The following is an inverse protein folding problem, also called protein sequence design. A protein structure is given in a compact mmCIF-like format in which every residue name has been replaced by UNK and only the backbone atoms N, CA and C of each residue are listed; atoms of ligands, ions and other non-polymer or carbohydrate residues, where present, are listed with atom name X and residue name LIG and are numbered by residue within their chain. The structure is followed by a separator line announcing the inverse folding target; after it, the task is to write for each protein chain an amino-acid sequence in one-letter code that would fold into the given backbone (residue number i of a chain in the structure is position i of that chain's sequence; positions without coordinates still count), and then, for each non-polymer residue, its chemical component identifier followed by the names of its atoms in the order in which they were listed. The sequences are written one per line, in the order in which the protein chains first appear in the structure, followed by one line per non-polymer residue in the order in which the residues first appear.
data_IF_120503087280
#
_entry.id   IF_120503087280
#
_cell.length_a   1.000
_cell.length_b   1.000
_cell.length_c   1.000
_cell.angle_alpha   90.00
_cell.angle_beta   90.00
_cell.angle_gamma   90.00
#
_symmetry.space_group_name_H-M   'P 1'
#
loop_
_entity.id
_entity.type
_entity.pdbx_description
1 polymer ?
#
# COMPACT_ATOMS: atom_id res chain seq x y z
N UNK A 1 -42.24 22.75 12.58
CA UNK A 1 -41.45 23.64 11.53
C UNK A 1 -40.28 24.22 12.00
N UNK A 2 -39.27 23.41 11.89
CA UNK A 2 -37.43 23.91 11.98
C UNK A 2 -36.44 22.57 11.52
N UNK A 3 -36.39 22.62 10.64
CA UNK A 3 -35.29 22.16 10.08
C UNK A 3 -34.23 22.82 9.09
N UNK A 4 -32.81 22.66 9.95
CA UNK A 4 -31.64 23.67 9.17
C UNK A 4 -30.53 22.69 9.56
N UNK A 5 -29.67 22.84 8.53
CA UNK A 5 -28.28 21.91 8.85
C UNK A 5 -28.30 20.91 7.84
N UNK A 6 -28.30 20.60 6.94
CA UNK A 6 -27.77 19.57 5.91
C UNK A 6 -27.24 19.99 4.67
N UNK A 7 -25.96 20.64 4.82
CA UNK A 7 -25.42 20.81 3.50
C UNK A 7 -23.92 20.94 4.25
N UNK A 8 -23.12 20.92 3.50
CA UNK A 8 -21.32 20.20 3.44
C UNK A 8 -20.95 19.12 4.17
N UNK A 9 -20.84 17.71 3.25
CA UNK A 9 -20.52 16.76 3.16
C UNK A 9 -19.42 15.91 2.04
N UNK A 10 -20.30 16.33 1.06
CA UNK A 10 -20.11 15.72 -0.33
C UNK A 10 -19.67 16.53 -1.61
N UNK A 11 -18.56 17.27 -1.15
CA UNK A 11 -17.33 17.84 -1.66
C UNK A 11 -16.27 17.58 -1.80
N UNK A 12 -15.71 16.86 -0.40
CA UNK A 12 -13.72 16.64 -0.72
C UNK A 12 -13.48 15.21 -1.94
N UNK A 13 -14.65 14.45 -2.22
CA UNK A 13 -14.34 13.50 -3.28
C UNK A 13 -14.14 13.96 -4.66
N UNK A 14 -13.50 15.63 -5.11
CA UNK A 14 -13.32 16.01 -6.10
C UNK A 14 -11.99 16.64 -6.40
N UNK A 15 -11.48 16.22 -5.25
CA UNK A 15 -9.90 16.66 -5.68
C UNK A 15 -9.56 15.39 -5.67
N UNK A 16 -9.70 14.48 -6.58
CA UNK A 16 -9.32 13.41 -7.37
C UNK A 16 -7.85 14.21 -7.90
N UNK A 17 -6.81 13.30 -7.80
CA UNK A 17 -5.20 13.58 -8.78
C UNK A 17 -5.84 14.00 -10.24
N UNK A 18 -5.46 15.50 -10.14
CA UNK A 18 -5.75 16.28 -11.83
C UNK A 18 -4.96 15.97 -12.86
N UNK A 19 -4.76 14.68 -12.82
CA UNK A 19 -3.83 14.16 -14.15
C UNK A 19 -4.35 14.75 -15.34
N UNK A 20 -4.18 15.85 -15.67
CA UNK A 20 -4.65 15.80 -17.22
C UNK A 20 -3.36 15.90 -17.98
N UNK A 21 -2.87 14.73 -18.47
CA UNK A 21 -1.86 14.16 -18.96
C UNK A 21 -1.87 15.30 -20.10
N UNK A 22 -1.02 16.09 -20.60
CA UNK A 22 -1.38 16.59 -21.94
C UNK A 22 -0.70 15.54 -22.85
N UNK A 23 -1.75 14.70 -23.50
CA UNK A 23 -1.46 13.84 -24.78
C UNK A 23 -0.87 14.82 -26.09
N UNK A 24 0.64 14.69 -26.14
CA UNK A 24 1.22 14.40 -27.18
C UNK A 24 0.79 13.25 -28.24
N UNK A 25 -0.03 13.68 -29.37
CA UNK A 25 -0.50 12.07 -30.12
C UNK A 25 0.88 11.40 -30.93
N UNK A 26 1.22 10.46 -30.39
CA UNK A 26 2.13 9.41 -31.26
C UNK A 26 1.33 8.56 -32.12
N UNK A 27 1.81 8.03 -33.16
CA UNK A 27 0.73 7.27 -33.97
C UNK A 27 1.17 5.62 -33.70
N UNK A 28 0.26 4.68 -33.95
CA UNK A 28 0.29 3.75 -33.83
C UNK A 28 1.12 2.76 -34.55
N UNK A 29 2.15 2.56 -34.45
CA UNK A 29 3.31 1.73 -34.89
C UNK A 29 3.44 0.48 -33.72
N UNK A 30 3.49 -0.55 -34.41
CA UNK A 30 3.88 -1.99 -33.02
C UNK A 30 5.77 -2.25 -33.46
N UNK A 31 6.02 -1.20 -32.78
CA UNK A 31 7.05 -1.05 -32.59
C UNK A 31 7.43 -2.14 -31.40
N UNK A 32 7.91 -3.85 -32.09
CA UNK A 32 8.78 -4.59 -30.74
C UNK A 32 9.73 -3.87 -30.05
N UNK A 33 9.44 -3.39 -28.34
CA UNK A 33 10.31 -2.79 -27.75
C UNK A 33 12.11 -3.20 -28.19
N UNK A 34 12.78 -2.30 -28.50
CA UNK A 34 14.11 -2.57 -28.20
C UNK A 34 14.76 -3.55 -27.29
N UNK A 35 15.65 -4.57 -27.63
CA UNK A 35 16.06 -5.59 -26.22
C UNK A 35 16.77 -4.65 -25.06
N UNK A 36 16.04 -4.91 -23.85
CA UNK A 36 16.63 -4.02 -22.64
C UNK A 36 17.84 -3.98 -22.31
N UNK A 37 18.81 -2.69 -22.04
CA UNK A 37 20.36 -2.58 -21.92
C UNK A 37 20.54 -3.78 -20.81
N UNK A 38 21.91 -3.89 -20.92
CA UNK A 38 22.98 -4.49 -20.02
C UNK A 38 22.60 -3.30 -18.52
N UNK A 39 22.39 -4.03 -17.64
CA UNK A 39 22.90 -3.65 -16.28
C UNK A 39 24.20 -3.47 -15.76
N UNK A 40 24.17 -2.10 -15.74
CA UNK A 40 26.01 -1.93 -15.05
C UNK A 40 26.21 -2.27 -13.83
N UNK A 41 27.79 -3.35 -13.74
CA UNK A 41 28.53 -3.71 -12.62
C UNK A 41 29.26 -2.50 -12.39
N UNK A 42 28.20 -2.29 -10.88
CA UNK A 42 28.84 -1.29 -10.06
C UNK A 42 30.33 -1.82 -9.71
N UNK A 43 31.59 -0.71 -9.46
CA UNK A 43 32.91 -0.68 -9.50
C UNK A 43 32.54 -0.50 -7.31
N UNK A 44 33.78 -1.38 -6.98
CA UNK A 44 34.54 -1.29 -5.92
C UNK A 44 34.51 0.23 -5.37
N UNK A 45 35.09 0.96 -6.77
CA UNK A 45 34.94 2.41 -6.37
C UNK A 45 34.25 3.36 -6.14
N UNK A 46 32.92 2.84 -7.24
CA UNK A 46 31.61 3.49 -7.38
C UNK A 46 30.86 3.34 -6.04
N UNK A 47 31.22 2.27 -5.36
CA UNK A 47 30.41 1.08 -4.12
C UNK A 47 31.18 2.36 -3.03
N UNK A 48 32.17 2.04 -2.81
CA UNK A 48 32.86 2.75 -1.51
C UNK A 48 32.85 4.36 -1.29
N UNK A 49 32.50 5.27 -3.04
CA UNK A 49 31.93 6.85 -2.54
C UNK A 49 30.82 7.17 -2.22
N UNK A 50 29.47 6.07 -2.73
CA UNK A 50 28.49 6.27 -2.49
C UNK A 50 27.83 5.79 -1.06
N UNK A 51 29.00 4.43 -0.67
CA UNK A 51 28.76 3.67 0.97
C UNK A 51 29.23 5.34 1.75
N UNK A 52 29.98 6.40 1.50
CA UNK A 52 30.42 7.05 2.42
C UNK A 52 29.42 8.01 2.37
N UNK A 53 28.91 8.63 1.15
CA UNK A 53 27.79 9.44 1.09
C UNK A 53 26.87 9.04 1.58
N UNK A 54 26.14 8.09 1.75
CA UNK A 54 25.30 6.95 2.70
C UNK A 54 25.53 7.63 4.24
N UNK A 55 26.80 7.36 4.50
CA UNK A 55 26.68 7.42 6.15
C UNK A 55 26.25 8.67 6.64
N UNK A 56 27.15 10.30 5.96
CA UNK A 56 27.21 11.37 5.88
C UNK A 56 25.05 11.89 5.99
N UNK A 57 24.40 10.77 4.89
CA UNK A 57 22.60 10.87 4.81
C UNK A 57 22.29 10.25 5.99
N UNK A 58 22.45 9.02 6.61
CA UNK A 58 22.27 8.66 8.09
C UNK A 58 22.66 9.77 8.97
N UNK A 59 24.19 10.02 9.21
CA UNK A 59 24.04 10.96 10.11
C UNK A 59 23.73 12.62 10.51
N UNK A 60 22.87 12.58 9.02
CA UNK A 60 21.74 13.82 9.14
C UNK A 60 20.63 13.39 9.50
N UNK A 61 20.13 12.23 9.21
CA UNK A 61 18.88 11.60 9.87
C UNK A 61 18.52 11.39 11.19
N UNK A 62 20.25 10.99 12.04
CA UNK A 62 20.21 10.70 13.09
C UNK A 62 20.09 12.11 13.60
N UNK A 63 20.77 13.05 12.88
CA UNK A 63 20.59 14.26 13.94
C UNK A 63 19.20 15.08 13.99
N UNK A 64 18.64 15.02 12.64
CA UNK A 64 17.17 15.48 12.70
C UNK A 64 16.23 14.21 13.46
N UNK A 65 16.15 13.44 13.78
CA UNK A 65 15.27 12.69 14.44
C UNK A 65 15.24 12.93 16.24
N UNK A 66 16.89 13.37 16.06
CA UNK A 66 16.90 14.47 17.99
C UNK A 66 16.31 15.18 18.12
N UNK A 67 16.60 16.06 17.12
CA UNK A 67 15.95 17.17 17.68
C UNK A 67 14.28 17.04 16.90
N UNK A 68 13.89 15.87 16.72
CA UNK A 68 12.27 15.76 16.98
C UNK A 68 11.96 15.60 18.42
N UNK A 69 12.79 14.67 18.81
CA UNK A 69 12.30 14.15 20.32
C UNK A 69 12.59 15.09 21.60
N UNK A 70 13.65 15.85 21.24
CA UNK A 70 13.81 16.82 22.13
C UNK A 70 12.10 17.68 22.41
N UNK A 71 12.40 18.47 23.86
CA UNK A 71 10.81 18.79 24.05
C UNK A 71 10.89 20.15 23.59
N UNK A 72 11.81 20.43 22.71
CA UNK A 72 11.44 22.04 22.27
C UNK A 72 10.93 22.20 20.80
N UNK A 73 9.94 21.93 20.78
CA UNK A 73 9.64 21.66 19.23
C UNK A 73 9.54 23.01 18.53
N UNK A 74 10.94 23.30 18.18
CA UNK A 74 11.41 24.29 16.98
C UNK A 74 10.88 23.79 15.64
N UNK A 75 9.66 24.47 15.20
CA UNK A 75 9.54 24.00 13.54
C UNK A 75 10.45 25.02 12.85
N UNK A 76 11.24 25.60 12.98
CA UNK A 76 12.50 26.17 12.01
C UNK A 76 13.77 25.04 12.12
N UNK A 77 14.24 24.54 13.10
CA UNK A 77 15.18 23.18 13.05
C UNK A 77 14.84 22.59 12.44
N UNK A 78 13.40 22.15 12.64
CA UNK A 78 12.63 21.13 11.74
C UNK A 78 12.65 20.97 10.20
N UNK A 79 12.32 22.42 9.82
CA UNK A 79 12.06 22.81 8.60
C UNK A 79 13.60 22.16 8.34
N UNK A 80 14.73 22.63 8.69
CA UNK A 80 16.33 23.19 8.36
C UNK A 80 16.71 21.76 8.05
N UNK A 81 16.52 20.82 9.34
CA UNK A 81 16.99 19.16 9.24
C UNK A 81 16.75 18.62 8.11
N UNK A 82 15.35 18.60 7.81
CA UNK A 82 14.52 17.95 6.71
C UNK A 82 15.33 18.57 5.52
N UNK A 83 15.31 19.90 5.29
CA UNK A 83 15.81 20.52 3.98
C UNK A 83 16.99 19.82 3.71
N UNK A 84 18.21 19.63 4.54
CA UNK A 84 19.79 19.10 4.58
C UNK A 84 19.35 17.51 4.10
N UNK A 85 18.94 16.88 4.84
CA UNK A 85 18.59 15.63 4.21
C UNK A 85 18.26 15.11 2.94
N UNK A 86 16.78 15.49 2.29
CA UNK A 86 17.05 16.03 1.28
C UNK A 86 17.66 16.03 0.38
N UNK A 87 18.30 17.51 0.64
CA UNK A 87 19.42 17.76 -0.20
C UNK A 87 20.55 17.19 -1.07
N UNK A 88 21.12 16.32 0.82
CA UNK A 88 22.10 15.53 0.44
C UNK A 88 21.65 14.23 0.07
N UNK A 89 20.92 13.76 -0.39
CA UNK A 89 19.62 12.59 -1.35
C UNK A 89 20.02 12.94 -2.47
N UNK A 90 19.36 14.09 -2.93
CA UNK A 90 19.05 14.52 -4.05
C UNK A 90 20.72 14.85 -5.06
N UNK A 91 22.05 15.40 -3.68
CA UNK A 91 23.21 15.68 -4.47
C UNK A 91 24.17 14.31 -4.62
N UNK A 92 23.27 13.28 -3.52
CA UNK A 92 23.84 12.08 -3.54
C UNK A 92 23.24 11.29 -5.63
N UNK A 93 22.24 11.58 -5.48
CA UNK A 93 21.89 10.54 -6.34
C UNK A 93 21.76 11.14 -8.13
N UNK A 94 21.82 12.81 -8.09
CA UNK A 94 21.77 13.19 -9.80
C UNK A 94 23.70 13.15 -9.86
N UNK A 95 24.45 13.37 -8.77
CA UNK A 95 25.80 13.35 -8.75
C UNK A 95 26.31 12.13 -9.19
N UNK A 96 25.83 10.46 -9.19
CA UNK A 96 26.13 9.49 -8.86
C UNK A 96 24.66 8.87 -9.51
N UNK A 97 24.62 8.72 -10.86
CA UNK A 97 23.30 7.68 -11.64
C UNK A 97 23.30 6.07 -11.05
N UNK A 98 24.65 5.99 -10.66
CA UNK A 98 24.97 4.11 -10.71
C UNK A 98 24.37 4.10 -9.13
N UNK A 99 23.66 4.69 -8.33
CA UNK A 99 22.78 5.10 -6.99
C UNK A 99 22.04 3.61 -6.92
N UNK A 100 21.00 4.04 -8.55
CA UNK A 100 20.17 3.11 -9.17
C UNK A 100 20.58 1.56 -8.55
N UNK A 101 21.98 0.58 -8.86
CA UNK A 101 22.45 -0.36 -9.14
C UNK A 101 23.36 -0.56 -7.27
N UNK A 102 23.33 0.30 -6.80
CA UNK A 102 23.82 0.43 -5.15
C UNK A 102 22.89 -0.14 -4.42
N UNK A 103 23.17 -1.28 -3.19
CA UNK A 103 22.90 -1.72 -2.39
C UNK A 103 22.85 -0.50 -1.31
N UNK A 104 21.69 -0.19 -0.35
CA UNK A 104 21.67 0.98 0.35
C UNK A 104 21.27 0.82 2.02
N UNK A 105 22.39 -0.45 2.56
CA UNK A 105 21.88 -1.27 3.71
C UNK A 105 21.70 0.02 4.78
N UNK A 106 22.02 0.67 4.76
CA UNK A 106 22.29 1.76 5.95
C UNK A 106 20.45 2.68 5.87
N UNK A 107 20.19 3.61 4.80
CA UNK A 107 19.19 3.51 4.33
C UNK A 107 18.13 2.86 4.66
N UNK A 108 17.90 1.71 4.05
CA UNK A 108 17.11 0.90 4.14
C UNK A 108 16.50 0.32 6.07
N UNK A 109 17.63 0.81 6.84
CA UNK A 109 17.45 0.57 8.42
C UNK A 109 16.42 1.86 8.79
N UNK A 110 16.25 3.19 8.09
CA UNK A 110 15.96 4.22 8.32
C UNK A 110 14.32 4.31 7.53
N UNK A 111 13.55 2.98 7.11
CA UNK A 111 12.62 2.95 6.53
C UNK A 111 11.43 3.89 6.78
N UNK A 112 11.33 3.98 8.07
CA UNK A 112 10.36 5.35 8.59
C UNK A 112 10.55 7.02 8.22
N UNK A 113 11.89 7.00 7.39
CA UNK A 113 11.94 8.45 7.12
C UNK A 113 12.47 8.24 5.47
N UNK A 114 12.98 7.11 4.96
CA UNK A 114 13.55 7.19 3.74
C UNK A 114 12.90 5.65 3.28
N UNK A 115 11.71 5.84 2.48
CA UNK A 115 11.46 3.85 1.71
C UNK A 115 12.15 4.19 0.34
N UNK A 116 13.21 3.01 0.18
CA UNK A 116 13.75 2.72 -1.11
C UNK A 116 13.04 1.60 -1.65
N UNK A 117 12.75 1.89 -2.51
CA UNK A 117 12.00 1.20 -3.53
C UNK A 117 12.40 0.77 -5.00
N UNK A 118 12.59 -0.61 -5.12
CA UNK A 118 12.94 -0.99 -6.66
C UNK A 118 12.45 -2.23 -7.71
N UNK A 119 12.20 -1.80 -8.81
CA UNK A 119 11.85 -3.02 -9.85
C UNK A 119 13.02 -4.18 -9.85
N UNK A 120 12.09 -5.42 -9.78
CA UNK A 120 12.59 -6.94 -9.58
C UNK A 120 14.14 -6.77 -10.71
N UNK A 121 14.40 -6.20 -11.83
CA UNK A 121 15.25 -6.32 -12.89
C UNK A 121 16.22 -4.72 -12.42
N UNK A 122 15.89 -4.03 -11.75
CA UNK A 122 16.74 -3.05 -11.16
C UNK A 122 17.12 -1.52 -12.10
N UNK A 123 15.73 -1.75 -12.81
CA UNK A 123 15.23 -0.81 -13.86
C UNK A 123 14.87 0.24 -13.40
N UNK A 124 13.95 0.61 -12.14
CA UNK A 124 13.19 1.64 -11.53
C UNK A 124 13.47 1.36 -10.26
N UNK A 125 13.46 2.77 -9.71
CA UNK A 125 13.92 2.74 -8.40
C UNK A 125 13.11 4.07 -7.56
N UNK A 126 12.42 4.18 -6.62
CA UNK A 126 11.72 5.25 -5.94
C UNK A 126 12.55 5.16 -4.52
N UNK A 127 12.98 6.49 -3.90
CA UNK A 127 13.31 7.37 -2.76
C UNK A 127 12.45 8.07 -2.06
N UNK A 128 11.60 7.41 -1.42
CA UNK A 128 10.50 8.19 -0.91
C UNK A 128 10.16 8.57 0.26
N UNK A 129 9.76 9.98 0.37
CA UNK A 129 9.93 10.40 1.77
C UNK A 129 8.55 11.40 2.47
N UNK A 130 8.17 11.15 3.66
CA UNK A 130 6.95 11.86 4.19
C UNK A 130 7.88 13.49 4.65
N UNK A 131 7.33 14.36 4.04
CA UNK A 131 7.91 15.70 4.04
C UNK A 131 7.58 15.87 5.45
N UNK A 132 6.87 15.51 6.09
CA UNK A 132 5.86 16.14 7.95
C UNK A 132 5.45 17.29 7.65
N UNK A 133 4.68 17.89 6.41
CA UNK A 133 4.06 19.03 6.73
C UNK A 133 2.56 19.03 6.68
N UNK A 134 1.84 18.10 6.03
CA UNK A 134 0.60 17.86 6.42
C UNK A 134 -0.29 17.19 7.81
N UNK A 135 0.63 16.99 8.37
CA UNK A 135 0.06 16.95 9.62
C UNK A 135 -0.68 15.30 9.87
N UNK A 136 -1.82 14.87 9.72
CA UNK A 136 -2.84 13.89 9.98
C UNK A 136 -2.70 13.45 8.26
N UNK A 137 -2.62 14.25 7.55
CA UNK A 137 -2.55 13.84 6.05
C UNK A 137 -0.86 14.00 5.68
N UNK A 138 -0.47 12.93 5.74
CA UNK A 138 0.88 12.76 5.08
C UNK A 138 1.64 13.31 3.65
N UNK A 139 2.24 14.26 3.60
CA UNK A 139 3.02 14.58 1.71
C UNK A 139 4.14 14.28 1.74
N UNK A 140 4.00 13.11 0.88
CA UNK A 140 5.15 12.36 -0.38
C UNK A 140 5.38 13.09 -1.11
N UNK A 141 7.36 12.71 -1.00
CA UNK A 141 7.83 13.51 -2.14
C UNK A 141 9.12 12.45 -2.46
N UNK A 142 9.33 12.03 -3.95
CA UNK A 142 10.71 11.13 -4.13
C UNK A 142 10.91 11.54 -5.49
N UNK A 143 12.36 11.47 -5.30
CA UNK A 143 13.38 11.03 -6.30
C UNK A 143 12.88 9.23 -7.07
N UNK A 144 12.90 9.50 -8.34
CA UNK A 144 12.57 8.92 -8.89
C UNK A 144 14.15 8.00 -9.89
N UNK A 145 14.55 7.11 -9.75
CA UNK A 145 15.73 6.74 -10.76
C UNK A 145 15.25 5.36 -11.87
N UNK A 146 15.01 5.83 -13.39
CA UNK A 146 15.30 4.86 -14.24
C UNK A 146 16.25 4.54 -15.02
N UNK A 147 16.75 3.32 -15.81
CA UNK A 147 17.59 3.14 -16.54
C UNK A 147 17.15 3.22 -18.16
N UNK A 148 17.03 4.37 -19.20
CA UNK A 148 16.91 4.43 -19.70
C UNK A 148 17.11 3.68 -20.81
N UNK A 149 16.58 3.34 -22.38
CA UNK A 149 16.96 2.32 -23.44
C UNK A 149 18.04 2.35 -24.11
N UNK A 150 18.97 3.75 -23.85
CA UNK A 150 20.42 3.62 -24.35
C UNK A 150 21.02 3.51 -23.31
N UNK A 151 20.78 3.44 -22.22
CA UNK A 151 22.08 2.55 -21.07
C UNK A 151 22.24 4.16 -19.51
N UNK A 152 21.90 5.37 -20.39
CA UNK A 152 22.09 5.95 -19.10
C UNK A 152 21.10 6.14 -18.23
N UNK A 153 21.28 6.58 -16.69
CA UNK A 153 20.46 6.55 -15.60
C UNK A 153 19.61 7.73 -15.08
N UNK A 154 18.58 8.25 -15.27
CA UNK A 154 17.72 9.27 -15.74
C UNK A 154 17.65 9.32 -14.08
N UNK A 155 17.70 10.89 -13.09
CA UNK A 155 17.22 11.00 -11.84
C UNK A 155 16.05 12.13 -11.97
N UNK A 156 15.12 11.95 -11.64
CA UNK A 156 14.20 12.92 -11.30
C UNK A 156 12.92 13.14 -10.16
N UNK A 157 12.91 14.34 -9.71
CA UNK A 157 12.13 14.70 -8.81
C UNK A 157 10.48 14.97 -9.19
N UNK A 158 10.01 14.18 -8.97
CA UNK A 158 8.31 14.26 -8.95
C UNK A 158 7.72 14.10 -7.83
N UNK A 159 6.93 15.27 -7.38
CA UNK A 159 5.74 15.24 -6.60
C UNK A 159 4.66 14.40 -6.95
N UNK A 160 4.76 13.67 -8.12
CA UNK A 160 3.40 13.14 -8.48
C UNK A 160 4.30 12.20 -9.78
N UNK A 161 4.04 10.37 -9.76
CA UNK A 161 4.59 9.48 -9.47
C UNK A 161 4.25 9.32 -11.51
N UNK A 162 3.58 10.10 -11.80
CA UNK A 162 2.72 9.83 -13.52
C UNK A 162 3.03 10.66 -14.27
N UNK A 163 4.15 11.91 -13.48
CA UNK A 163 4.67 13.20 -14.41
C UNK A 163 5.95 13.35 -14.23
N UNK A 164 7.09 13.57 -14.69
CA UNK A 164 8.28 13.53 -15.18
C UNK A 164 9.06 14.39 -15.52
N UNK A 165 9.31 15.87 -14.48
CA UNK A 165 9.73 17.17 -14.52
C UNK A 165 11.17 16.86 -14.06
N UNK A 166 11.72 16.61 -14.97
CA UNK A 166 13.54 16.70 -14.95
C UNK A 166 13.93 17.95 -13.98
N UNK A 167 13.84 18.30 -12.84
CA UNK A 167 14.71 19.18 -11.99
C UNK A 167 15.77 19.50 -11.95
N UNK A 168 16.58 20.39 -11.72
CA UNK A 168 17.85 20.04 -10.88
C UNK A 168 18.08 20.53 -9.35
N UNK A 169 19.18 20.18 -8.85
CA UNK A 169 19.91 20.26 -7.34
C UNK A 169 19.26 21.72 -6.97
N UNK A 170 19.45 22.77 -8.03
CA UNK A 170 19.40 24.02 -7.37
C UNK A 170 17.70 24.60 -7.60
N UNK A 171 17.12 24.08 -8.81
CA UNK A 171 15.74 24.81 -8.74
C UNK A 171 14.86 24.26 -7.30
N UNK A 172 15.48 22.98 -7.17
CA UNK A 172 14.61 22.63 -5.65
C UNK A 172 14.69 23.30 -4.22
N UNK A 173 15.68 24.03 -4.24
CA UNK A 173 16.32 25.23 -3.25
C UNK A 173 15.39 26.48 -2.82
N UNK A 174 14.59 26.93 -4.60
CA UNK A 174 13.65 27.93 -4.61
C UNK A 174 12.64 27.16 -4.33
N UNK A 175 12.39 25.71 -5.25
CA UNK A 175 10.71 24.94 -4.95
C UNK A 175 10.75 24.62 -3.52
N UNK A 176 11.39 24.19 -3.01
CA UNK A 176 11.16 24.15 -1.01
C UNK A 176 11.22 25.21 -0.05
N UNK A 177 11.58 26.51 -0.73
CA UNK A 177 10.82 27.96 -0.21
C UNK A 177 9.53 28.13 -0.37
N UNK A 178 9.33 28.31 -1.54
CA UNK A 178 7.99 28.15 -1.98
C UNK A 178 7.16 27.85 -1.26
N UNK A 179 5.91 28.35 -0.32
CA UNK A 179 4.92 27.89 0.22
C UNK A 179 3.89 27.32 -0.31
N UNK A 180 4.15 27.36 -1.86
CA UNK A 180 3.11 26.37 -2.33
C UNK A 180 3.41 25.01 -2.30
N UNK A 181 2.07 24.15 -2.19
CA UNK A 181 2.52 22.64 -1.62
C UNK A 181 3.03 21.95 -2.94
N UNK A 182 4.12 21.18 -2.65
CA UNK A 182 4.30 20.41 -4.16
C UNK A 182 3.06 19.35 -4.13
N UNK A 183 3.11 18.66 -6.00
CA UNK A 183 2.54 18.25 -5.92
C UNK A 183 2.30 16.88 -4.95
N UNK A 184 1.01 16.57 -4.45
CA UNK A 184 0.82 15.65 -3.10
C UNK A 184 1.05 14.17 -3.29
N UNK A 185 2.01 13.45 -3.16
CA UNK A 185 2.76 12.64 -3.90
C UNK A 185 2.34 11.40 -2.94
N UNK A 186 1.81 10.25 -3.68
CA UNK A 186 1.49 9.20 -2.56
C UNK A 186 2.79 8.32 -1.90
N UNK A 187 2.54 7.34 -0.73
CA UNK A 187 3.94 6.37 -0.76
C UNK A 187 3.61 5.01 -1.63
N UNK A 188 4.80 4.84 -2.15
CA UNK A 188 5.64 4.20 -3.17
C UNK A 188 5.88 2.86 -1.77
N UNK A 189 4.71 1.93 -2.21
CA UNK A 189 4.67 0.64 -1.61
C UNK A 189 5.67 -0.34 -1.90
N UNK A 190 5.43 -0.82 -3.32
CA UNK A 190 5.83 -1.66 -4.16
C UNK A 190 5.82 -1.95 -5.53
N UNK A 191 7.13 -2.14 -6.39
CA UNK A 191 7.34 -2.51 -7.71
C UNK A 191 7.32 -3.68 -7.87
N UNK A 192 5.89 -4.14 -8.61
CA UNK A 192 5.64 -5.37 -9.06
C UNK A 192 6.54 -4.92 -11.17
N UNK A 193 6.49 -6.59 -11.35
CA UNK A 193 7.01 -6.55 -12.55
C UNK A 193 5.92 -7.78 -13.73
N UNK A 194 5.44 -7.27 -14.63
CA UNK A 194 5.16 -8.60 -15.64
C UNK A 194 5.41 -8.05 -17.19
N UNK A 195 5.41 -9.05 -17.97
CA UNK A 195 5.73 -8.74 -19.50
C UNK A 195 4.45 -9.11 -20.15
N UNK A 196 4.12 -8.50 -20.87
CA UNK A 196 3.14 -8.97 -22.20
C UNK A 196 3.15 -9.93 -22.97
N UNK A 197 1.94 -10.39 -23.67
CA UNK A 197 2.10 -11.41 -24.86
C UNK A 197 3.02 -10.39 -25.78
N UNK A 198 3.67 -9.40 -25.94
CA UNK A 198 4.26 -8.41 -27.01
C UNK A 198 5.31 -8.21 -26.57
N UNK A 199 6.05 -8.97 -25.31
CA UNK A 199 7.11 -8.82 -24.92
C UNK A 199 7.47 -7.51 -24.21
N UNK A 200 6.22 -6.48 -24.05
CA UNK A 200 6.52 -5.16 -23.45
C UNK A 200 6.65 -5.48 -21.89
N UNK A 201 7.81 -4.77 -21.46
CA UNK A 201 7.91 -4.89 -19.91
C UNK A 201 6.81 -3.99 -19.51
N UNK A 202 6.14 -4.45 -18.21
CA UNK A 202 5.31 -3.39 -17.48
C UNK A 202 5.73 -3.55 -16.01
N UNK A 203 5.39 -2.10 -15.36
CA UNK A 203 5.92 -2.40 -13.69
C UNK A 203 4.52 -1.66 -13.37
N UNK A 204 4.20 -2.37 -12.26
CA UNK A 204 2.84 -2.29 -11.59
C UNK A 204 3.27 -1.74 -10.18
N UNK A 205 3.08 -0.30 -10.03
CA UNK A 205 3.28 0.29 -8.59
C UNK A 205 2.40 0.78 -7.76
N UNK A 206 2.48 -0.19 -6.50
CA UNK A 206 1.33 -0.25 -5.63
C UNK A 206 2.14 0.85 -4.89
N UNK A 207 1.10 1.65 -4.56
CA UNK A 207 0.83 3.04 -3.75
C UNK A 207 -0.02 3.35 -2.75
N UNK A 208 0.12 4.04 -1.52
CA UNK A 208 -1.14 4.65 -0.86
C UNK A 208 -1.26 5.55 -0.40
N UNK A 209 -2.13 6.17 -0.07
CA UNK A 209 -2.45 7.66 0.32
C UNK A 209 -3.34 7.84 1.68
N UNK A 210 -2.70 8.83 2.38
CA UNK A 210 -3.39 8.69 3.57
C UNK A 210 -4.55 10.46 3.92
N UNK A 211 -5.27 10.33 3.52
CA UNK A 211 -5.93 11.76 3.28
C UNK A 211 -6.63 12.46 4.57
N UNK A 212 -7.08 11.37 5.56
CA UNK A 212 -7.20 12.19 7.30
C UNK A 212 -6.71 11.43 8.33
N UNK A 213 -7.46 11.16 9.39
CA UNK A 213 -7.54 10.36 10.96
C UNK A 213 -7.90 8.92 9.93
N UNK A 214 -8.79 9.11 9.24
CA UNK A 214 -9.57 7.67 9.16
C UNK A 214 -9.57 7.13 7.47
N UNK A 215 -9.49 8.15 6.90
CA UNK A 215 -9.34 7.74 5.19
C UNK A 215 -8.19 7.89 4.59
N UNK A 216 -8.34 6.65 3.64
CA UNK A 216 -6.98 6.20 2.80
C UNK A 216 -7.45 5.58 1.38
N UNK A 217 -6.46 5.84 0.62
CA UNK A 217 -6.58 5.20 -0.87
C UNK A 217 -5.54 4.32 -1.04
N UNK A 218 -5.75 3.18 -1.68
CA UNK A 218 -4.79 2.44 -2.28
C UNK A 218 -5.01 2.03 -3.54
N UNK A 219 -3.79 2.10 -4.63
CA UNK A 219 -3.90 2.10 -5.64
C UNK A 219 -2.87 1.15 -6.35
N UNK A 220 -2.99 0.03 -7.47
CA UNK A 220 -1.83 -0.01 -8.61
C UNK A 220 -1.93 0.98 -9.85
N UNK A 221 -1.03 1.51 -9.93
CA UNK A 221 -0.38 2.00 -11.67
C UNK A 221 0.56 1.29 -12.20
N UNK A 222 -0.28 1.28 -13.91
CA UNK A 222 0.38 0.55 -14.91
C UNK A 222 1.64 1.51 -15.55
N UNK A 223 2.74 1.32 -15.39
CA UNK A 223 3.69 1.72 -16.13
C UNK A 223 4.79 0.84 -16.95
N UNK A 224 5.31 1.59 -17.76
CA UNK A 224 6.50 1.02 -18.68
C UNK A 224 7.56 2.25 -19.03
N UNK A 225 8.94 1.88 -18.95
CA UNK A 225 9.98 2.45 -19.22
C UNK A 225 10.33 2.73 -21.00
N UNK A 226 10.42 4.14 -21.65
CA UNK A 226 9.79 4.35 -22.66
C UNK A 226 11.18 5.95 -23.00
N UNK A 227 11.99 5.24 -23.36
CA UNK A 227 12.88 6.25 -23.95
C UNK A 227 13.63 6.46 -22.36
N UNK A 228 13.84 7.89 -22.20
CA UNK A 228 14.29 8.17 -21.10
C UNK A 228 13.20 8.08 -19.89
N UNK A 229 11.81 8.09 -20.18
CA UNK A 229 10.87 8.32 -19.32
C UNK A 229 10.30 7.07 -18.98
N UNK A 230 9.39 7.51 -17.43
CA UNK A 230 8.30 6.46 -17.12
C UNK A 230 6.85 7.21 -17.56
N UNK A 231 6.41 6.43 -18.64
CA UNK A 231 4.81 6.57 -19.13
C UNK A 231 3.94 5.33 -18.73
N UNK A 232 2.68 6.04 -18.39
CA UNK A 232 1.98 5.19 -17.96
C UNK A 232 0.98 4.50 -19.36
N UNK A 233 0.73 3.33 -19.27
CA UNK A 233 -0.20 2.21 -19.80
C UNK A 233 -1.67 2.35 -19.38
N UNK A 234 -2.95 2.33 -20.29
CA UNK A 234 -4.01 2.01 -19.90
C UNK A 234 -4.06 0.49 -19.83
N UNK A 235 -3.92 -0.24 -19.05
CA UNK A 235 -4.10 -1.26 -18.84
C UNK A 235 -5.05 -2.11 -18.14
N UNK A 236 -6.32 -1.17 -17.51
CA UNK A 236 -7.21 -2.18 -16.31
C UNK A 236 -8.51 -1.59 -17.22
N UNK A 237 -9.33 -2.91 -17.41
CA UNK A 237 -10.51 -2.90 -18.01
C UNK A 237 -11.34 -2.90 -16.82
N UNK A 238 -12.04 -1.14 -16.69
CA UNK A 238 -13.06 -0.98 -15.93
C UNK A 238 -14.38 -0.33 -16.49
N UNK A 239 -15.63 -1.22 -16.33
CA UNK A 239 -16.73 -0.73 -16.86
C UNK A 239 -16.91 -0.88 -18.27
N UNK A 240 -15.89 -1.49 -18.97
CA UNK A 240 -15.44 -1.05 -20.60
C UNK A 240 -14.61 -0.10 -21.27
N UNK A 241 -14.19 0.62 -19.98
CA UNK A 241 -12.85 1.79 -20.58
C UNK A 241 -11.39 1.20 -19.96
N UNK A 242 -10.95 1.63 -20.51
CA UNK A 242 -9.31 1.61 -20.06
C UNK A 242 -8.90 2.57 -19.21
N UNK A 243 -8.28 2.49 -18.12
CA UNK A 243 -7.59 3.70 -17.02
C UNK A 243 -6.23 2.94 -17.04
N UNK A 244 -5.33 3.82 -16.56
CA UNK A 244 -3.89 3.97 -15.94
C UNK A 244 -3.54 3.39 -14.74
N UNK A 245 -4.69 3.84 -13.33
CA UNK A 245 -4.81 2.58 -12.27
C UNK A 245 -5.63 2.41 -12.20
N UNK A 246 -5.92 1.30 -11.05
CA UNK A 246 -7.26 0.94 -10.38
C UNK A 246 -6.76 1.16 -8.61
N UNK A 247 -7.46 1.93 -8.37
CA UNK A 247 -8.14 2.28 -6.61
C UNK A 247 -9.34 1.93 -6.00
N UNK A 248 -8.83 1.75 -4.57
CA UNK A 248 -10.43 1.43 -3.66
C UNK A 248 -9.71 2.74 -2.36
N UNK A 249 -10.46 3.37 -1.90
CA UNK A 249 -11.11 4.35 -1.35
C UNK A 249 -11.49 3.71 0.11
N UNK A 250 -11.17 3.70 1.05
CA UNK A 250 -11.61 2.87 2.76
C UNK A 250 -11.75 3.63 3.60
N UNK A 251 -12.00 3.95 4.70
CA UNK A 251 -12.27 4.13 6.31
C UNK A 251 -11.07 2.95 7.17
N UNK A 252 -10.85 3.22 8.02
CA UNK A 252 -10.05 2.82 8.97
C UNK A 252 -11.29 2.24 10.38
N UNK A 253 -11.16 3.07 10.49
CA UNK A 253 -12.36 2.69 11.65
C UNK A 253 -12.95 1.92 12.53
N UNK A 254 -13.66 0.52 12.16
CA UNK A 254 -13.80 -0.59 12.62
C UNK A 254 -13.09 -1.71 12.19
N UNK A 255 -12.39 -1.32 10.84
CA UNK A 255 -11.68 -2.27 10.38
C UNK A 255 -10.27 -2.66 11.16
N UNK A 256 -9.43 -1.44 11.74
CA UNK A 256 -8.11 -1.94 12.75
C UNK A 256 -9.04 -3.28 14.23
N UNK A 257 -10.10 -2.65 14.53
CA UNK A 257 -10.97 -3.33 15.70
C UNK A 257 -11.17 -4.78 14.91
N UNK A 258 -12.07 -4.68 13.97
CA UNK A 258 -11.96 -6.01 13.70
C UNK A 258 -10.96 -7.20 12.92
N UNK A 259 -9.83 -6.77 12.39
CA UNK A 259 -8.53 -6.91 11.91
C UNK A 259 -7.56 -7.49 13.27
N UNK A 260 -7.86 -8.00 14.19
CA UNK A 260 -7.14 -8.37 14.91
C UNK A 260 -6.44 -7.30 15.73
N UNK A 261 -6.99 -6.84 15.97
CA UNK A 261 -6.17 -5.57 16.25
C UNK A 261 -4.96 -4.26 15.37
N UNK A 262 -5.57 -4.80 13.94
CA UNK A 262 -4.91 -4.00 12.99
C UNK A 262 -3.62 -4.86 12.55
N UNK A 263 -3.72 -5.92 12.53
CA UNK A 263 -2.77 -7.54 12.64
C UNK A 263 -3.51 -7.79 10.97
N UNK A 264 -2.75 -7.62 10.15
CA UNK A 264 -3.36 -7.17 8.76
C UNK A 264 -3.35 -6.44 8.51
N UNK A 265 -2.69 -5.05 7.72
CA UNK A 265 -3.18 -4.59 6.55
C UNK A 265 -2.24 -3.79 5.57
N UNK A 266 -1.14 -4.43 5.62
CA UNK A 266 -0.27 -5.08 4.67
C UNK A 266 -1.20 -5.71 3.38
N UNK A 267 -1.75 -6.91 3.51
CA UNK A 267 -2.92 -7.53 3.05
C UNK A 267 -3.76 -6.59 2.53
N UNK A 268 -4.29 -5.83 2.58
CA UNK A 268 -5.61 -4.96 1.82
C UNK A 268 -5.03 -4.64 0.48
N UNK A 269 -3.93 -4.36 -0.09
CA UNK A 269 -3.47 -4.29 -1.44
C UNK A 269 -2.50 -5.67 -1.43
N UNK A 270 -2.99 -6.06 -2.60
CA UNK A 270 -1.89 -7.27 -3.31
C UNK A 270 -1.86 -7.47 -4.84
N UNK A 271 -0.66 -7.60 -5.10
CA UNK A 271 -0.72 -8.16 -6.46
C UNK A 271 0.02 -9.74 -6.03
N UNK A 272 -0.75 -11.00 -6.43
CA UNK A 272 0.13 -12.49 -6.76
C UNK A 272 0.72 -12.70 -8.25
N UNK A 273 1.83 -12.86 -8.00
CA UNK A 273 2.66 -13.18 -9.19
C UNK A 273 2.63 -14.54 -10.21
N UNK A 274 2.07 -15.00 -9.15
CA UNK A 274 1.54 -16.61 -9.63
C UNK A 274 0.78 -16.71 -10.45
N UNK A 275 -0.73 -16.17 -10.31
CA UNK A 275 -2.01 -15.83 -10.56
C UNK A 275 -1.93 -14.78 -11.76
N UNK A 276 -1.47 -13.61 -11.31
CA UNK A 276 -0.85 -12.63 -11.82
C UNK A 276 -2.15 -11.66 -11.81
N UNK A 277 -3.27 -11.58 -10.56
CA UNK A 277 -4.54 -10.94 -9.91
C UNK A 277 -3.79 -9.60 -8.90
N UNK A 278 -4.42 -9.00 -9.56
CA UNK A 278 -4.41 -7.64 -8.34
C UNK A 278 -6.06 -7.91 -7.47
N UNK A 279 -5.48 -7.69 -6.05
CA UNK A 279 -6.56 -7.65 -4.90
C UNK A 279 -6.26 -5.94 -4.31
N UNK A 280 -7.83 -5.50 -4.23
CA UNK A 280 -7.86 -3.97 -3.47
C UNK A 280 -9.02 -4.36 -2.61
N UNK A 281 -9.45 -3.98 -1.77
CA UNK A 281 -10.55 -4.06 -0.87
C UNK A 281 -12.08 -3.73 -1.35
N UNK A 282 -12.70 -4.50 -1.10
CA UNK A 282 -14.12 -4.16 -1.31
C UNK A 282 -14.57 -3.59 -0.48
N UNK A 283 -15.37 -2.35 -0.21
CA UNK A 283 -15.78 -1.30 0.83
C UNK A 283 -17.18 -1.56 0.97
N UNK A 284 -17.74 -2.04 2.03
CA UNK A 284 -19.27 -1.57 2.64
C UNK A 284 -19.89 -0.38 2.05
N UNK A 285 -20.81 0.30 2.42
CA UNK A 285 -21.50 1.66 2.40
C UNK A 285 -20.86 2.63 2.84
N UNK A 286 -20.66 2.35 3.98
CA UNK A 286 -19.63 3.53 5.23
C UNK A 286 -18.21 3.53 4.44
N UNK A 287 -17.83 2.71 3.61
CA UNK A 287 -16.15 2.87 2.94
C UNK A 287 -15.36 1.34 3.74
N UNK A 288 -15.76 1.12 5.36
CA UNK A 288 -15.22 -0.27 5.69
C UNK A 288 -14.60 -0.75 4.91
N UNK A 289 -13.42 -1.62 4.87
CA UNK A 289 -13.22 -3.17 4.09
C UNK A 289 -14.08 -4.17 4.76
N UNK A 290 -14.52 -4.66 3.70
CA UNK A 290 -15.31 -6.00 3.91
C UNK A 290 -14.74 -7.34 4.01
N UNK A 291 -13.23 -7.38 4.28
CA UNK A 291 -12.74 -8.55 3.54
C UNK A 291 -12.71 -9.45 2.11
N UNK A 292 -13.68 -8.84 2.22
CA UNK A 292 -13.62 -9.35 -0.25
C UNK A 292 -13.29 -8.48 -0.58
N UNK A 293 -12.47 -8.51 -1.62
CA UNK A 293 -11.35 -7.79 -2.72
C UNK A 293 -12.03 -7.91 -4.30
N UNK A 294 -12.26 -6.64 -4.46
CA UNK A 294 -12.28 -6.40 -6.41
C UNK A 294 -10.93 -6.77 -6.86
N UNK A 295 -11.53 -7.53 -7.51
CA UNK A 295 -10.22 -8.56 -8.51
C UNK A 295 -9.94 -8.29 -9.82
N UNK A 296 -8.88 -8.10 -10.54
CA UNK A 296 -8.21 -7.93 -11.63
C UNK A 296 -7.04 -8.91 -12.38
N UNK A 297 -7.14 -9.38 -13.07
CA UNK A 297 -6.32 -10.51 -13.94
C UNK A 297 -6.02 -10.15 -14.79
N UNK A 298 -4.74 -10.30 -15.29
CA UNK A 298 -3.73 -10.29 -16.55
C UNK A 298 -4.26 -11.21 -17.53
N UNK A 299 -4.62 -10.72 -18.48
CA UNK A 299 -4.77 -11.54 -19.84
C UNK A 299 -3.83 -11.49 -20.55
N UNK A 300 -2.79 -11.43 -20.55
CA UNK A 300 -1.44 -11.07 -21.27
C UNK A 300 -1.75 -9.84 -22.22
N UNK A 301 -2.36 -8.76 -21.64
CA UNK A 301 -2.48 -7.83 -22.71
C UNK A 301 -3.06 -6.61 -21.81
N UNK A 302 -4.12 -6.62 -21.62
CA UNK A 302 -4.61 -5.99 -20.05
C UNK A 302 -4.91 -6.42 -18.35
N UNK A 303 -5.82 -6.01 -17.79
CA UNK A 303 -5.88 -6.85 -16.40
C UNK A 303 -7.28 -6.09 -16.37
N UNK A 304 -8.12 -7.31 -16.77
CA UNK A 304 -9.83 -7.24 -16.87
C UNK A 304 -10.28 -7.91 -15.85
N UNK A 305 -11.40 -7.21 -14.91
CA UNK A 305 -11.95 -6.98 -13.50
C UNK A 305 -12.64 -8.74 -13.73
N UNK A 306 -12.05 -9.12 -13.05
CA UNK A 306 -12.89 -10.68 -12.84
C UNK A 306 -14.10 -10.82 -11.49
N UNK A 307 -14.42 -9.34 -10.98
CA UNK A 307 -15.52 -9.64 -9.85
C UNK A 307 -15.30 -8.72 -8.40
N UNK A 308 -16.17 -9.79 -7.15
CA UNK A 308 -15.66 -9.04 -6.42
C UNK A 308 -15.59 -10.83 -5.75
N UNK A 309 -14.33 -11.42 -4.73
CA UNK A 309 -14.38 -12.83 -3.70
C UNK A 309 -14.13 -12.22 -2.80
N UNK A 310 -13.47 -13.14 -2.25
CA UNK A 310 -12.63 -13.45 -0.93
C UNK A 310 -11.10 -13.43 -1.43
N UNK A 311 -10.04 -12.46 -0.29
CA UNK A 311 -8.50 -13.07 -0.65
C UNK A 311 -8.29 -13.98 -0.71
N UNK A 312 -6.76 -14.42 -1.74
CA UNK A 312 -6.02 -15.50 -1.80
C UNK A 312 -5.60 -16.21 -0.40
N UNK A 313 -5.77 -15.68 1.05
CA UNK A 313 -5.72 -16.38 2.19
C UNK A 313 -6.34 -16.96 3.38
N UNK A 314 -7.56 -17.19 2.06
CA UNK A 314 -8.62 -17.96 3.04
C UNK A 314 -9.08 -19.15 2.33
N UNK A 315 -9.72 -20.12 3.01
CA UNK A 315 -9.65 -21.55 2.23
C UNK A 315 -11.44 -21.50 1.62
N UNK A 316 -11.27 -22.03 0.53
CA UNK A 316 -12.15 -21.50 -0.46
C UNK A 316 -13.85 -22.52 0.14
N UNK A 317 -13.59 -22.82 1.30
CA UNK A 317 -15.10 -23.49 1.59
C UNK A 317 -15.21 -22.01 2.87
N UNK A 318 -15.27 -21.32 2.61
CA UNK A 318 -15.05 -20.05 3.57
C UNK A 318 -15.81 -18.85 2.52
N UNK A 319 -15.84 -19.12 0.93
CA UNK A 319 -15.84 -17.66 0.29
C UNK A 319 -17.05 -16.96 0.46
N UNK A 320 -18.35 -17.65 0.88
CA UNK A 320 -19.66 -17.51 0.60
C UNK A 320 -20.14 -16.61 1.69
N UNK A 321 -19.24 -15.25 2.52
CA UNK A 321 -19.54 -14.76 2.72
C UNK A 321 -19.87 -13.28 2.74
N UNK A 322 -20.21 -12.03 3.30
CA UNK A 322 -20.96 -10.75 2.90
C UNK A 322 -19.72 -9.90 3.69
N UNK A 323 -19.19 -9.83 4.92
CA UNK A 323 -18.42 -9.19 5.33
C UNK A 323 -18.01 -9.57 6.29
N UNK A 324 -16.39 -9.53 7.17
CA UNK A 324 -15.85 -9.90 8.38
C UNK A 324 -16.76 -9.04 9.39
N UNK A 325 -16.63 -9.61 10.57
CA UNK A 325 -17.17 -9.39 11.73
C UNK A 325 -16.01 -9.21 13.08
N UNK A 326 -15.28 -10.36 13.24
CA UNK A 326 -14.19 -10.60 13.66
C UNK A 326 -13.33 -11.38 13.73
N UNK A 327 -12.04 -10.85 13.42
CA UNK A 327 -11.00 -11.84 13.29
C UNK A 327 -10.30 -11.70 14.79
N UNK A 328 -9.81 -12.82 15.60
CA UNK A 328 -8.97 -12.72 16.50
C UNK A 328 -8.20 -13.97 16.71
N UNK A 329 -6.92 -13.79 16.63
CA UNK A 329 -5.53 -14.55 17.17
C UNK A 329 -5.49 -14.65 19.14
N UNK A 330 -6.00 -16.21 19.57
CA UNK A 330 -5.98 -16.33 21.00
C UNK A 330 -5.06 -17.36 21.09
N UNK A 331 -4.20 -17.47 22.26
CA UNK A 331 -2.94 -18.23 22.87
C UNK A 331 -3.31 -19.66 22.11
N UNK A 332 -4.28 -20.27 21.44
CA UNK A 332 -4.35 -21.74 21.16
C UNK A 332 -5.37 -21.97 19.66
N UNK A 333 -6.04 -20.78 19.28
CA UNK A 333 -6.65 -20.81 17.99
C UNK A 333 -6.85 -19.50 17.55
N UNK A 334 -7.23 -19.56 16.39
CA UNK A 334 -7.66 -18.54 15.50
C UNK A 334 -8.83 -18.30 15.49
N UNK A 335 -9.56 -17.55 14.89
CA UNK A 335 -11.03 -17.94 15.23
C UNK A 335 -11.63 -16.02 14.12
N UNK A 336 -12.51 -16.31 13.22
CA UNK A 336 -12.81 -15.63 12.65
C UNK A 336 -14.42 -15.47 12.41
N UNK A 337 -15.25 -14.49 12.13
CA UNK A 337 -16.42 -14.25 12.33
C UNK A 337 -16.89 -13.72 11.46
N UNK A 338 -18.10 -14.04 10.88
CA UNK A 338 -18.31 -13.32 9.19
C UNK A 338 -19.91 -13.10 9.28
N UNK A 339 -20.32 -12.11 8.33
CA UNK A 339 -21.77 -12.31 8.03
C UNK A 339 -22.38 -12.92 6.95
N UNK A 340 -23.62 -13.12 6.78
CA UNK A 340 -23.94 -14.22 5.47
C UNK A 340 -25.00 -13.45 5.23
N UNK A 341 -24.94 -13.79 3.86
CA UNK A 341 -25.93 -12.71 2.92
C UNK A 341 -27.04 -13.66 3.18
N UNK A 342 -27.70 -14.76 3.97
CA UNK A 342 -29.23 -15.21 4.77
C UNK A 342 -29.50 -14.10 5.94
N UNK A 343 -28.62 -13.73 6.76
CA UNK A 343 -28.86 -12.69 7.34
C UNK A 343 -28.27 -13.17 8.89
N UNK A 344 -27.64 -14.47 8.93
CA UNK A 344 -27.17 -14.77 9.69
C UNK A 344 -25.37 -14.72 10.23
N UNK A 345 -24.30 -15.51 10.90
CA UNK A 345 -23.39 -15.17 11.11
C UNK A 345 -22.74 -16.48 10.75
N UNK A 346 -21.64 -16.83 10.32
CA UNK A 346 -20.90 -18.08 10.34
C UNK A 346 -19.54 -17.76 11.64
N UNK A 347 -19.21 -18.76 11.94
CA UNK A 347 -18.02 -18.79 13.32
C UNK A 347 -16.70 -20.12 12.16
N UNK A 348 -15.91 -19.91 12.24
CA UNK A 348 -14.98 -20.68 11.61
C UNK A 348 -13.48 -20.67 12.68
N UNK A 349 -12.88 -21.57 13.33
CA UNK A 349 -12.06 -21.67 13.88
C UNK A 349 -10.57 -22.41 13.23
N UNK A 350 -9.44 -22.02 13.71
CA UNK A 350 -8.14 -23.16 13.80
C UNK A 350 -7.20 -23.19 14.60
N UNK A 351 -7.29 -23.82 15.40
CA UNK A 351 -6.04 -24.69 16.54
C UNK A 351 -4.53 -24.78 16.00
N UNK A 352 -4.03 -24.43 17.05
CA UNK A 352 -2.50 -23.99 17.03
C UNK A 352 -1.66 -23.08 15.92
N UNK A 353 -2.58 -21.95 15.68
CA UNK A 353 -2.01 -20.93 14.73
C UNK A 353 -1.30 -21.18 13.20
N UNK A 354 -2.83 -22.14 12.26
CA UNK A 354 -2.57 -22.46 11.15
C UNK A 354 -3.21 -21.32 10.44
N UNK A 355 -2.59 -21.24 9.02
CA UNK A 355 -2.96 -20.94 7.79
C UNK A 355 -4.15 -20.25 7.85
N UNK A 356 -4.85 -19.78 7.79
CA UNK A 356 -6.20 -19.65 7.01
C UNK A 356 -6.42 -20.20 5.88
N UNK A 357 -6.00 -20.68 4.61
CA UNK A 357 -5.79 -21.01 3.79
C UNK A 357 -5.71 -22.44 3.37
N UNK A 358 -5.82 -22.84 4.86
CA UNK A 358 -5.79 -24.10 5.11
C UNK A 358 -7.38 -24.23 6.03
N UNK A 359 -7.69 -25.59 5.55
CA UNK A 359 -9.48 -25.94 5.63
C UNK A 359 -9.78 -25.47 7.59
N UNK A 360 -10.69 -24.88 8.36
CA UNK A 360 -11.02 -24.60 9.39
C UNK A 360 -11.05 -25.97 10.16
N UNK A 361 -10.11 -26.04 11.21
CA UNK A 361 -11.30 -27.35 12.21
C UNK A 361 -12.32 -27.29 12.61
N UNK A 362 -13.43 -26.22 13.16
CA UNK A 362 -14.58 -25.73 12.88
C UNK A 362 -15.17 -25.02 12.13
N UNK A 363 -16.46 -25.33 12.10
CA UNK A 363 -17.45 -24.17 11.15
C UNK A 363 -18.54 -24.29 12.05
N UNK A 364 -19.35 -23.08 11.96
CA UNK A 364 -20.84 -23.27 12.34
C UNK A 364 -21.27 -22.01 12.06
N UNK A 365 -22.72 -22.16 11.94
CA UNK A 365 -23.86 -21.21 11.55
C UNK A 365 -24.87 -21.02 12.57
N UNK A 366 -25.28 -19.61 12.52
CA UNK A 366 -26.33 -19.38 13.23
C UNK A 366 -26.38 -17.92 13.67
N UNK A 367 -27.32 -17.68 14.64
CA UNK A 367 -27.88 -16.19 14.80
C UNK A 367 -26.86 -15.05 15.39
N UNK A 368 -25.63 -15.82 15.75
CA UNK A 368 -24.50 -15.42 16.33
C UNK A 368 -24.39 -13.96 16.94
N UNK A 369 -25.50 -13.38 17.07
CA UNK A 369 -24.65 -11.89 18.07
C UNK A 369 -25.35 -12.44 19.58
N UNK A 370 -24.21 -11.83 20.41
CA UNK A 370 -24.32 -12.07 21.90
C UNK A 370 -25.19 -11.28 22.28
N UNK A 371 -25.08 -11.29 23.77
CA UNK A 371 -26.02 -10.01 24.66
C UNK A 371 -25.34 -8.79 25.01
N UNK A 372 -24.15 -8.88 24.96
CA UNK A 372 -22.91 -7.23 24.15
C UNK A 372 -23.08 -7.06 22.76
N UNK A 373 -22.58 -5.78 22.78
CA UNK A 373 -22.35 -5.80 21.09
C UNK A 373 -20.94 -6.11 20.28
N UNK A 374 -19.96 -6.13 20.78
CA UNK A 374 -18.60 -7.03 20.32
C UNK A 374 -18.88 -8.43 20.74
N UNK A 375 -19.47 -8.94 21.23
CA UNK A 375 -19.86 -10.67 21.60
C UNK A 375 -20.44 -11.25 20.42
N UNK A 376 -19.99 -12.67 20.70
CA UNK A 376 -20.74 -13.21 19.33
C UNK A 376 -21.03 -15.01 19.87
N UNK A 377 -21.92 -15.60 19.32
CA UNK A 377 -22.27 -16.78 20.42
C UNK A 377 -22.99 -17.69 18.98
N UNK A 378 -22.49 -18.87 19.55
CA UNK A 378 -22.51 -19.83 18.54
C UNK A 378 -22.93 -21.52 19.25
N UNK A 379 -23.85 -22.15 18.84
CA UNK A 379 -24.17 -23.55 19.41
C UNK A 379 -23.75 -24.41 18.62
N UNK A 380 -23.25 -25.91 18.94
CA UNK A 380 -23.12 -27.14 18.13
C UNK A 380 -23.29 -28.30 18.66
N UNK A 381 -24.89 -28.89 19.41
CA UNK A 381 -25.21 -29.56 20.12
C UNK A 381 -25.05 -29.47 21.37
N UNK A 382 -23.92 -30.15 21.93
CA UNK A 382 -24.29 -29.59 23.72
C UNK A 382 -23.02 -28.38 24.01
N UNK A 383 -22.26 -27.90 23.04
CA UNK A 383 -21.25 -27.26 23.14
C UNK A 383 -21.63 -25.77 22.77
N UNK A 384 -22.05 -24.65 23.51
CA UNK A 384 -21.52 -23.60 23.29
C UNK A 384 -20.42 -22.75 23.18
N UNK A 385 -20.02 -21.67 21.85
CA UNK A 385 -18.87 -20.76 21.94
C UNK A 385 -18.99 -19.51 22.02
N UNK A 386 -18.54 -18.92 23.20
CA UNK A 386 -18.71 -17.26 23.31
C UNK A 386 -17.34 -16.46 22.60
N UNK A 387 -17.71 -15.68 22.33
CA UNK A 387 -16.09 -14.96 21.50
C UNK A 387 -16.44 -13.49 21.26
N UNK A 388 -15.46 -13.10 22.05
CA UNK A 388 -14.98 -11.22 21.82
C UNK A 388 -13.62 -10.87 21.71
N UNK A 389 -13.62 -9.71 21.54
CA UNK A 389 -12.22 -8.97 21.29
C UNK A 389 -11.12 -9.49 21.85
N UNK A 390 -11.46 -9.85 23.40
CA UNK A 390 -10.62 -10.47 24.55
C UNK A 390 -10.50 -11.96 25.04
N UNK A 391 -11.24 -12.56 24.39
CA UNK A 391 -11.47 -14.01 24.93
C UNK A 391 -12.33 -14.67 23.92
N UNK A 392 -12.11 -16.34 24.14
CA UNK A 392 -12.93 -16.93 23.75
C UNK A 392 -13.37 -17.86 24.58
N UNK A 393 -14.15 -18.47 25.05
CA UNK A 393 -15.31 -19.67 26.04
C UNK A 393 -15.61 -20.29 25.50
N UNK A 394 -15.43 -22.09 25.68
CA UNK A 394 -16.25 -22.72 25.36
C UNK A 394 -16.55 -23.81 26.25
N UNK A 395 -17.92 -23.48 26.43
CA UNK A 395 -19.11 -24.48 27.24
C UNK A 395 -19.16 -25.68 26.71
N UNK A 396 -19.60 -26.89 27.61
CA UNK A 396 -20.43 -27.98 27.90
C UNK A 396 -21.32 -28.23 28.64
N UNK A 397 -23.09 -28.43 28.21
CA UNK A 397 -23.69 -28.53 28.74
C UNK A 397 -23.45 -27.56 30.08
N UNK A 398 -23.51 -26.07 29.38
CA UNK A 398 -23.63 -25.08 30.88
C UNK A 398 -21.99 -25.08 31.08
N UNK A 399 -21.18 -26.07 31.81
CA UNK A 399 -20.05 -25.98 31.81
C UNK A 399 -18.57 -25.39 31.25
N UNK A 400 -17.96 -24.89 31.44
CA UNK A 400 -16.89 -24.40 30.92
C UNK A 400 -15.69 -25.61 30.83
N UNK A 401 -15.36 -25.49 29.35
CA UNK A 401 -14.40 -26.90 29.62
C UNK A 401 -13.22 -26.19 28.61
N UNK A 402 -13.16 -24.56 27.87
CA UNK A 402 -12.12 -24.23 27.65
C UNK A 402 -12.11 -23.01 28.04
N UNK A 403 -11.28 -21.80 28.11
CA UNK A 403 -11.25 -20.74 28.11
C UNK A 403 -9.87 -20.14 27.64
N UNK A 404 -10.06 -19.05 26.48
CA UNK A 404 -8.77 -18.61 25.61
C UNK A 404 -8.35 -17.29 25.71
N UNK A 405 -7.53 -16.35 25.97
CA UNK A 405 -7.23 -14.95 25.81
C UNK A 405 -6.61 -14.77 24.71
N UNK A 406 -7.62 -13.56 23.92
CA UNK A 406 -6.28 -12.89 22.84
C UNK A 406 -4.92 -12.68 23.22
N UNK A 407 -3.96 -13.07 21.86
CA UNK A 407 -2.58 -12.72 22.10
C UNK A 407 -1.95 -11.59 21.52
N UNK A 408 -1.31 -10.59 22.83
CA UNK A 408 -0.74 -9.29 22.00
C UNK A 408 0.32 -9.76 21.42
N UNK A 409 0.87 -8.78 20.27
CA UNK A 409 1.39 -9.37 19.78
C UNK A 409 2.83 -8.22 20.09
#
# INVERSE_FOLDING_TARGET
MSTHNNIIYVVLALLLCCCTGKNKNSHDTKVIPPPLPPIEVLTAADSAAIAKSEMDIVLACNKYMRSVTESDFDGEKMKTGRYELFKKLGELLVNNPKTLFYDFQRLNQLNNIIKIVSSPDGRLRYYVHDTYQGGTMPFYVYYQQLLGSDGEVYTSLNGNHTDTDSISAEQWSEYYSSYEYPSQGCMIDSIYQIDSNSGQRIYLIANSQKFDSEHRGIAFDAMSIVGDTLSGMALFTQNGKQRYYVVADHALFDWYDIADNGYGMDWLQKYDELTQTIYLPAVNDYQTPTDRYVMYSFNGMSFDSIGIDAGYWLHESLHDFVELKMMRTYQRFTVRIDSMATGGYRYASWSGGKDMSLKPDIVIYGSGKGAFDTSYIFDKGEYMYTVNPEWLTVYKNGIVIALDTVKYH
#
